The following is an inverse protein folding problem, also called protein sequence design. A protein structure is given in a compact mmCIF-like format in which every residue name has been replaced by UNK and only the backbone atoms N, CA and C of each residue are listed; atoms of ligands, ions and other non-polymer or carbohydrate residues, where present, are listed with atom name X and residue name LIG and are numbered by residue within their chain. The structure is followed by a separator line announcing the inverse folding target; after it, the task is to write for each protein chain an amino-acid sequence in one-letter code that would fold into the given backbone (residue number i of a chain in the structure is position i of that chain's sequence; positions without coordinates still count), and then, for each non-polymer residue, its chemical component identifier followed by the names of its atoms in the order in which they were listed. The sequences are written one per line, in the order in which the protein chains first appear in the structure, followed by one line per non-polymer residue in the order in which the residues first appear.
data_IF_488822931192
#
_entry.id   IF_488822931192
#
_cell.length_a   1.000
_cell.length_b   1.000
_cell.length_c   1.000
_cell.angle_alpha   90.00
_cell.angle_beta   90.00
_cell.angle_gamma   90.00
#
_symmetry.space_group_name_H-M   'P 1'
#
loop_
_entity.id
_entity.type
_entity.pdbx_description
1 polymer ?
#
# COMPACT_ATOMS: atom_id res chain seq x y z
N UNK A 1 -23.13 -21.25 29.23
CA UNK A 1 -23.47 -20.56 28.36
C UNK A 1 -22.56 -20.74 27.07
N UNK A 2 -23.92 -20.55 26.09
CA UNK A 2 -23.74 -21.06 24.65
C UNK A 2 -23.04 -20.04 23.97
N UNK A 3 -21.41 -19.96 23.61
CA UNK A 3 -21.24 -18.72 22.52
C UNK A 3 -21.51 -18.45 21.23
N UNK A 4 -22.43 -17.43 21.08
CA UNK A 4 -22.81 -16.72 20.06
C UNK A 4 -22.15 -16.70 19.60
N UNK A 5 -21.85 -16.82 17.92
CA UNK A 5 -21.42 -16.36 16.64
C UNK A 5 -21.98 -15.08 15.77
N UNK A 6 -21.29 -14.72 15.43
CA UNK A 6 -21.98 -13.44 14.53
C UNK A 6 -21.07 -13.35 12.90
N UNK A 7 -21.83 -13.39 12.07
CA UNK A 7 -20.98 -12.90 10.76
C UNK A 7 -21.69 -11.57 10.08
N UNK A 8 -20.65 -10.54 9.80
CA UNK A 8 -21.68 -9.61 8.72
C UNK A 8 -21.18 -9.01 7.57
N UNK A 9 -21.42 -8.88 6.69
CA UNK A 9 -20.80 -8.28 5.27
C UNK A 9 -21.32 -7.32 4.68
N UNK A 10 -21.20 -6.20 4.01
CA UNK A 10 -21.42 -5.43 3.65
C UNK A 10 -20.85 -4.55 2.47
N UNK A 11 -21.42 -4.69 1.39
CA UNK A 11 -20.64 -4.52 0.21
C UNK A 11 -21.35 -3.62 -1.06
N UNK A 12 -21.70 -2.45 -0.67
CA UNK A 12 -22.10 -1.42 -1.76
C UNK A 12 -23.24 -1.42 -1.14
N UNK A 13 -24.88 -1.74 -1.95
CA UNK A 13 -25.87 -2.16 -1.46
C UNK A 13 -26.41 -3.42 -0.64
N UNK A 14 -25.14 -4.43 -0.82
CA UNK A 14 -25.57 -5.70 0.00
C UNK A 14 -25.31 -5.43 1.29
N UNK A 15 -26.01 -6.61 2.05
CA UNK A 15 -25.98 -6.38 3.26
C UNK A 15 -26.17 -7.97 4.02
N UNK A 16 -25.37 -8.39 4.80
CA UNK A 16 -25.69 -9.74 5.11
C UNK A 16 -25.32 -10.19 6.97
N UNK A 17 -26.18 -10.12 7.54
CA UNK A 17 -25.82 -10.41 8.74
C UNK A 17 -26.53 -11.90 9.38
N UNK A 18 -25.45 -12.63 10.02
CA UNK A 18 -26.37 -13.84 10.91
C UNK A 18 -25.83 -13.86 11.90
N UNK A 19 -26.56 -14.39 12.97
CA UNK A 19 -26.01 -14.75 14.71
C UNK A 19 -26.34 -15.98 15.17
N UNK A 20 -25.27 -16.72 15.82
CA UNK A 20 -26.49 -18.31 16.28
C UNK A 20 -25.12 -18.85 16.76
N UNK A 21 -24.98 -20.24 16.78
CA UNK A 21 -23.34 -21.18 17.63
C UNK A 21 -22.83 -21.22 16.35
N UNK A 22 -21.99 -21.33 16.59
CA UNK A 22 -20.60 -21.61 15.84
C UNK A 22 -20.33 -22.46 14.21
N UNK A 23 -21.71 -23.75 14.65
CA UNK A 23 -21.91 -24.52 13.54
C UNK A 23 -22.95 -24.02 12.74
N UNK A 24 -23.87 -23.40 13.38
CA UNK A 24 -25.47 -22.55 12.41
C UNK A 24 -24.72 -21.55 11.52
N UNK A 25 -23.54 -20.78 12.36
CA UNK A 25 -22.78 -19.49 11.28
C UNK A 25 -22.34 -20.18 10.54
N UNK A 26 -20.98 -21.34 10.30
CA UNK A 26 -20.39 -21.90 9.41
C UNK A 26 -21.15 -22.58 7.93
N UNK A 27 -22.35 -23.48 8.88
CA UNK A 27 -23.37 -23.93 7.47
C UNK A 27 -23.71 -22.55 7.15
N UNK A 28 -24.04 -21.67 7.61
CA UNK A 28 -24.99 -20.12 6.74
C UNK A 28 -23.76 -20.04 6.15
N UNK A 29 -22.94 -19.40 6.54
CA UNK A 29 -21.68 -18.93 5.45
C UNK A 29 -21.25 -20.13 4.13
N UNK A 30 -21.45 -21.57 4.83
CA UNK A 30 -20.78 -22.49 3.80
C UNK A 30 -21.68 -21.91 2.52
N UNK A 31 -23.71 -22.10 2.90
CA UNK A 31 -24.36 -22.26 2.12
C UNK A 31 -24.11 -20.75 1.18
N UNK A 32 -23.60 -19.92 1.69
CA UNK A 32 -23.56 -18.74 0.81
C UNK A 32 -22.72 -18.40 -0.21
N UNK A 33 -21.71 -19.33 0.27
CA UNK A 33 -20.46 -19.42 -0.84
C UNK A 33 -20.77 -20.13 -1.74
N UNK A 34 -21.52 -21.03 -1.57
CA UNK A 34 -22.26 -22.40 -2.91
C UNK A 34 -23.32 -21.59 -3.69
N UNK A 35 -23.85 -20.79 -2.94
CA UNK A 35 -25.29 -20.26 -3.98
C UNK A 35 -24.93 -19.17 -5.17
N UNK A 36 -23.93 -18.59 -5.14
CA UNK A 36 -22.76 -18.16 -6.12
C UNK A 36 -23.23 -16.76 -5.55
N UNK A 37 -23.78 -16.56 -4.57
CA UNK A 37 -23.72 -14.70 -4.26
C UNK A 37 -22.12 -14.65 -3.93
N UNK A 38 -21.04 -15.22 -3.39
CA UNK A 38 -20.02 -15.06 -3.47
C UNK A 38 -19.06 -14.34 -4.69
N UNK A 39 -19.17 -15.47 -5.54
CA UNK A 39 -18.82 -14.82 -6.80
C UNK A 39 -19.22 -13.48 -7.70
N UNK A 40 -20.87 -13.63 -7.22
CA UNK A 40 -21.56 -11.64 -7.60
C UNK A 40 -20.75 -10.86 -6.87
N UNK A 41 -20.81 -10.74 -6.10
CA UNK A 41 -19.83 -10.23 -4.80
C UNK A 41 -18.70 -9.90 -5.54
N UNK A 42 -17.91 -10.99 -5.91
CA UNK A 42 -16.47 -10.26 -5.99
C UNK A 42 -16.52 -10.12 -7.45
N UNK A 43 -17.37 -10.63 -7.99
CA UNK A 43 -17.30 -9.50 -9.41
C UNK A 43 -17.78 -8.11 -9.59
N UNK A 44 -18.96 -8.03 -8.54
CA UNK A 44 -18.88 -6.44 -8.17
C UNK A 44 -18.15 -5.87 -7.77
N UNK A 45 -17.11 -6.21 -6.76
CA UNK A 45 -16.13 -5.96 -5.93
C UNK A 45 -14.86 -5.73 -7.31
N UNK A 46 -15.20 -6.35 -8.26
CA UNK A 46 -14.44 -6.25 -9.18
C UNK A 46 -14.78 -5.71 -10.26
N UNK A 47 -15.55 -4.99 -10.55
CA UNK A 47 -16.48 -4.17 -11.24
C UNK A 47 -15.97 -2.89 -11.26
N UNK A 48 -16.53 -2.35 -9.54
CA UNK A 48 -16.39 -1.15 -9.21
C UNK A 48 -14.40 -0.92 -8.53
N UNK A 49 -13.67 -1.92 -8.85
CA UNK A 49 -12.18 -1.90 -9.05
C UNK A 49 -11.96 -1.13 -10.51
N UNK A 50 -12.92 -1.52 -11.61
CA UNK A 50 -12.02 -1.54 -13.15
C UNK A 50 -12.84 -0.17 -13.18
N UNK A 51 -14.38 0.13 -12.77
CA UNK A 51 -14.42 1.38 -12.83
C UNK A 51 -13.69 2.46 -12.06
N UNK A 52 -13.25 2.24 -11.09
CA UNK A 52 -12.32 2.89 -10.45
C UNK A 52 -11.27 3.03 -10.63
N UNK A 53 -10.53 2.54 -11.70
CA UNK A 53 -9.28 2.50 -12.55
C UNK A 53 -9.39 3.26 -14.16
N UNK A 54 -10.94 2.92 -14.77
CA UNK A 54 -11.19 3.84 -15.76
C UNK A 54 -11.72 5.03 -15.32
N UNK A 55 -12.31 5.44 -13.93
CA UNK A 55 -12.82 6.99 -14.06
C UNK A 55 -11.46 7.63 -13.53
N UNK A 56 -9.73 6.87 -13.03
CA UNK A 56 -8.73 7.56 -12.68
C UNK A 56 -8.43 7.67 -14.12
N UNK A 57 -8.42 6.94 -15.10
CA UNK A 57 -7.81 7.06 -16.58
C UNK A 57 -8.10 7.81 -17.12
N UNK A 58 -9.90 8.62 -17.00
CA UNK A 58 -10.50 9.62 -17.35
C UNK A 58 -9.89 10.93 -16.96
N UNK A 59 -9.05 11.30 -15.76
CA UNK A 59 -8.35 12.31 -15.19
C UNK A 59 -7.05 12.17 -15.72
N UNK A 60 -6.38 11.22 -16.44
CA UNK A 60 -4.99 11.15 -16.59
C UNK A 60 -4.45 11.49 -18.17
N UNK A 61 -5.62 12.61 -18.53
CA UNK A 61 -4.56 12.82 -19.73
C UNK A 61 -3.88 13.89 -19.62
N UNK A 62 -3.35 14.56 -18.75
CA UNK A 62 -2.38 15.68 -18.33
C UNK A 62 -1.25 14.97 -18.24
N UNK A 63 -0.83 14.16 -17.82
CA UNK A 63 0.51 13.45 -17.93
C UNK A 63 0.50 11.67 -18.07
N UNK A 64 0.78 11.29 -18.69
CA UNK A 64 0.69 9.64 -19.04
C UNK A 64 2.20 9.14 -17.78
N UNK A 65 1.29 8.77 -16.72
CA UNK A 65 2.33 8.10 -15.38
C UNK A 65 2.43 6.69 -15.62
N UNK A 66 3.46 6.34 -15.71
CA UNK A 66 3.79 4.72 -15.86
C UNK A 66 2.71 4.20 -14.84
N UNK A 67 2.54 3.04 -15.02
CA UNK A 67 2.01 1.98 -14.03
C UNK A 67 2.36 1.75 -12.67
N UNK A 68 4.22 1.85 -12.63
CA UNK A 68 4.80 2.29 -11.92
C UNK A 68 4.74 3.14 -10.95
N UNK A 69 4.97 4.27 -11.86
CA UNK A 69 4.78 5.74 -11.04
C UNK A 69 2.91 5.58 -10.21
N UNK A 70 2.24 5.35 -11.29
CA UNK A 70 1.12 5.39 -10.63
C UNK A 70 0.73 4.37 -8.78
N UNK A 71 1.58 3.34 -9.21
CA UNK A 71 1.38 2.19 -7.85
C UNK A 71 2.21 3.03 -6.62
N UNK A 72 3.43 4.39 -7.09
CA UNK A 72 3.95 4.58 -6.33
C UNK A 72 2.88 5.93 -5.79
N UNK A 73 2.16 6.52 -6.65
CA UNK A 73 1.67 7.72 -6.27
C UNK A 73 0.29 7.26 -5.31
N UNK A 74 -0.14 6.15 -5.81
CA UNK A 74 -0.96 5.68 -4.83
C UNK A 74 -0.83 5.24 -2.90
N UNK A 75 0.55 5.11 -3.04
CA UNK A 75 1.06 4.49 -2.39
C UNK A 75 1.40 6.35 -1.41
N UNK A 76 1.93 7.00 -1.71
CA UNK A 76 2.36 8.42 -1.19
C UNK A 76 0.77 8.96 -0.74
N UNK A 77 -0.40 8.43 -1.26
CA UNK A 77 -1.85 9.22 -1.35
C UNK A 77 -2.19 8.99 -0.38
N UNK A 78 -2.11 7.38 -0.31
CA UNK A 78 -3.18 6.45 0.53
C UNK A 78 -2.52 6.69 1.98
N UNK A 79 -0.74 6.69 2.14
CA UNK A 79 -0.40 6.93 3.58
C UNK A 79 -0.05 7.85 3.78
N UNK A 80 -0.74 9.29 3.35
CA UNK A 80 -0.54 10.78 3.95
C UNK A 80 0.64 11.02 3.70
N UNK A 81 1.59 10.98 2.63
CA UNK A 81 3.34 10.92 2.64
C UNK A 81 3.08 12.55 2.28
N UNK A 82 3.22 13.52 3.17
CA UNK A 82 3.25 14.93 3.12
C UNK A 82 4.33 15.59 2.71
N UNK A 83 5.61 14.93 3.84
CA UNK A 83 6.94 15.26 3.90
C UNK A 83 7.66 14.53 3.08
N UNK A 84 8.63 15.27 2.67
CA UNK A 84 9.71 14.84 1.76
C UNK A 84 10.58 13.85 2.30
N UNK A 85 10.90 13.86 3.30
CA UNK A 85 11.37 13.20 4.31
C UNK A 85 10.76 11.40 4.47
N UNK A 86 8.91 11.68 4.50
CA UNK A 86 8.54 10.55 4.50
C UNK A 86 8.36 10.08 2.90
N UNK A 87 8.06 10.86 1.97
CA UNK A 87 8.01 10.35 0.92
C UNK A 87 9.68 9.22 0.50
N UNK A 88 10.44 9.88 0.97
CA UNK A 88 11.95 9.12 0.63
C UNK A 88 11.81 7.81 1.00
N UNK A 89 11.25 7.98 2.81
CA UNK A 89 10.81 6.45 3.08
C UNK A 89 10.12 5.60 2.31
N UNK A 90 8.62 6.16 2.17
CA UNK A 90 8.07 5.53 1.00
C UNK A 90 8.10 4.78 -0.24
N UNK A 91 9.36 5.61 -0.64
CA UNK A 91 9.94 5.29 -2.08
C UNK A 91 10.81 4.34 -1.61
N UNK A 92 11.55 3.93 -1.00
CA UNK A 92 12.30 3.56 0.08
C UNK A 92 11.66 2.12 -0.35
N UNK A 93 10.44 1.99 0.83
CA UNK A 93 9.97 0.77 0.80
C UNK A 93 9.50 0.57 -0.57
N UNK A 94 8.77 1.14 -1.22
CA UNK A 94 8.11 0.70 -2.60
C UNK A 94 9.40 -0.31 -3.34
N UNK A 95 10.48 0.21 -3.53
CA UNK A 95 11.56 -0.10 -3.92
C UNK A 95 12.27 -1.55 -2.96
N UNK A 96 12.43 -1.46 -1.99
CA UNK A 96 12.54 -2.62 -1.46
C UNK A 96 12.16 -3.76 -1.34
N UNK A 97 10.51 -3.52 -0.53
CA UNK A 97 10.10 -4.57 0.15
C UNK A 97 8.54 -4.82 -1.28
N UNK A 98 8.18 -3.59 -2.13
CA UNK A 98 7.39 -3.96 -3.38
C UNK A 98 8.01 -4.77 -4.51
N UNK A 99 9.06 -3.79 -4.82
CA UNK A 99 9.93 -4.38 -6.03
C UNK A 99 11.07 -5.19 -5.94
N UNK A 100 11.22 -5.35 -4.75
CA UNK A 100 12.48 -5.77 -4.55
C UNK A 100 14.06 -5.31 -5.29
N UNK A 101 14.04 -4.68 -5.14
CA UNK A 101 15.69 -3.51 -5.54
C UNK A 101 16.24 -3.58 -4.52
N UNK A 102 17.41 -4.26 -4.64
CA UNK A 102 18.50 -4.27 -3.73
C UNK A 102 19.25 -3.26 -3.99
N UNK A 103 19.74 -2.73 -4.49
CA UNK A 103 20.49 -1.36 -4.67
C UNK A 103 19.68 -0.19 -5.51
N UNK A 104 19.31 1.37 -5.00
CA UNK A 104 18.55 1.91 -4.77
C UNK A 104 19.66 3.21 -4.80
N UNK A 105 20.12 3.87 -5.85
CA UNK A 105 20.95 4.51 -6.16
C UNK A 105 20.03 5.71 -6.53
N UNK A 106 20.79 7.21 -5.81
CA UNK A 106 20.04 8.60 -6.16
C UNK A 106 19.24 8.66 -7.65
N UNK A 107 19.60 8.23 -8.22
CA UNK A 107 18.42 8.34 -9.72
C UNK A 107 17.97 7.57 -9.72
N UNK A 108 17.96 5.80 -9.18
CA UNK A 108 16.44 5.16 -9.52
C UNK A 108 15.61 5.00 -8.50
N UNK A 109 15.92 6.25 -7.23
CA UNK A 109 14.98 7.02 -6.67
C UNK A 109 14.02 8.20 -7.13
N UNK A 110 14.96 8.94 -8.08
CA UNK A 110 14.34 10.43 -8.68
C UNK A 110 13.61 9.49 -9.65
N UNK A 111 13.99 8.73 -10.49
CA UNK A 111 13.51 8.36 -11.48
C UNK A 111 11.70 7.81 -11.05
N UNK A 112 11.97 6.97 -9.85
CA UNK A 112 10.59 6.42 -9.59
C UNK A 112 9.41 7.47 -9.32
N UNK A 113 10.36 9.07 -8.57
CA UNK A 113 9.60 10.03 -8.27
C UNK A 113 9.32 11.29 -9.82
N UNK A 114 9.63 10.73 -10.73
CA UNK A 114 9.58 11.58 -12.12
C UNK A 114 8.58 10.49 -12.59
N UNK A 115 8.72 9.51 -12.86
CA UNK A 115 7.49 8.01 -13.35
C UNK A 115 6.34 8.54 -12.57
N UNK A 116 6.30 9.03 -11.44
CA UNK A 116 5.14 9.05 -10.42
C UNK A 116 4.75 10.64 -10.81
N UNK A 117 5.51 11.81 -11.64
CA UNK A 117 4.80 12.52 -11.59
C UNK A 117 4.52 13.51 -10.06
N UNK A 118 5.84 13.16 -8.84
CA UNK A 118 5.84 13.81 -8.04
C UNK A 118 7.43 14.54 -7.92
N UNK A 119 7.38 15.84 -7.39
CA UNK A 119 8.22 16.55 -7.12
C UNK A 119 9.28 15.43 -6.22
N UNK A 120 10.55 15.57 -7.06
CA UNK A 120 11.75 14.83 -6.38
C UNK A 120 11.68 15.79 -5.21
N UNK A 121 12.64 14.79 -4.33
CA UNK A 121 12.91 15.53 -2.94
C UNK A 121 14.00 16.45 -3.45
N UNK A 122 14.88 16.29 -4.41
CA UNK A 122 16.14 17.17 -4.09
C UNK A 122 17.25 16.48 -3.67
N UNK A 123 17.58 16.92 -2.35
CA UNK A 123 18.65 16.14 -1.42
C UNK A 123 18.62 15.21 -0.97
N UNK A 124 18.58 14.33 -1.37
CA UNK A 124 18.10 12.53 -1.15
C UNK A 124 18.86 12.07 -0.33
N UNK A 125 20.36 12.53 0.56
CA UNK A 125 21.55 12.26 1.14
C UNK A 125 21.33 12.69 2.58
N UNK A 126 20.65 13.67 2.79
CA UNK A 126 20.20 14.38 3.80
C UNK A 126 19.00 14.25 3.84
N UNK A 127 17.97 13.47 3.38
CA UNK A 127 16.54 12.82 3.86
C UNK A 127 17.17 11.45 4.24
N UNK A 128 17.56 10.48 4.10
CA UNK A 128 18.16 9.57 3.83
C UNK A 128 18.71 9.59 5.39
N UNK A 129 20.07 10.13 5.46
CA UNK A 129 20.31 10.20 6.78
C UNK A 129 19.52 10.63 8.25
N UNK A 130 18.47 11.77 7.79
CA UNK A 130 17.55 12.02 9.19
C UNK A 130 16.53 10.85 9.25
N UNK A 131 16.28 10.03 8.14
CA UNK A 131 15.90 8.85 8.47
C UNK A 131 16.43 7.98 8.86
N UNK A 132 17.94 7.66 9.05
CA UNK A 132 18.54 7.15 9.99
C UNK A 132 18.76 7.42 11.08
N UNK A 133 19.02 9.08 11.09
CA UNK A 133 19.05 9.11 12.90
C UNK A 133 17.91 9.07 13.39
N UNK A 134 16.79 9.12 13.06
CA UNK A 134 15.63 8.69 13.45
C UNK A 134 15.34 6.75 13.37
N UNK A 135 16.13 6.22 13.37
CA UNK A 135 16.14 4.47 13.12
C UNK A 135 14.99 3.99 12.54
N UNK A 136 14.57 4.91 10.83
CA UNK A 136 13.63 4.49 10.21
C UNK A 136 14.30 3.54 9.21
N UNK A 137 15.46 3.62 8.99
CA UNK A 137 16.37 3.41 8.15
C UNK A 137 17.69 2.48 9.21
N UNK A 138 18.02 1.59 8.23
CA UNK A 138 19.43 0.53 8.94
C UNK A 138 20.09 0.61 7.15
N UNK A 139 21.90 1.16 7.41
CA UNK A 139 22.67 1.12 6.03
C UNK A 139 23.42 -0.22 6.40
N UNK A 140 23.79 -1.15 6.24
CA UNK A 140 24.36 -2.08 6.53
C UNK A 140 26.07 -1.74 6.25
N UNK A 141 26.48 -1.91 6.79
CA UNK A 141 28.52 -1.60 6.76
C UNK A 141 28.66 -2.44 5.69
N UNK A 142 28.14 -3.91 5.42
CA UNK A 142 28.58 -4.43 4.24
C UNK A 142 29.19 -4.33 3.01
N UNK A 143 28.45 -2.84 2.98
CA UNK A 143 28.40 -2.03 1.56
C UNK A 143 29.75 -0.65 1.49
N UNK A 144 29.83 -0.51 2.73
CA UNK A 144 30.78 0.74 2.79
C UNK A 144 29.96 2.03 3.21
N UNK A 145 28.81 1.65 4.55
CA UNK A 145 27.67 2.49 4.38
C UNK A 145 27.31 3.43 3.36
N UNK A 146 26.94 2.81 2.18
CA UNK A 146 26.03 3.84 1.14
C UNK A 146 24.58 3.81 1.19
N UNK A 147 23.84 4.79 0.82
CA UNK A 147 22.85 5.13 1.13
C UNK A 147 21.76 4.22 -0.07
N UNK A 148 22.45 4.24 -1.30
CA UNK A 148 21.99 2.88 -1.95
C UNK A 148 21.48 2.16 -1.57
N UNK A 149 21.94 1.62 -0.03
CA UNK A 149 21.75 0.05 0.10
C UNK A 149 20.73 0.20 1.74
N UNK A 150 20.29 1.61 1.74
CA UNK A 150 19.22 2.05 2.64
C UNK A 150 18.44 0.84 2.67
N UNK A 151 18.00 0.03 4.09
CA UNK A 151 16.79 -0.84 4.29
C UNK A 151 15.61 -0.29 5.51
N UNK A 152 14.42 -0.56 5.11
CA UNK A 152 13.76 0.26 6.26
C UNK A 152 13.96 -0.77 7.51
N UNK A 153 13.83 -0.21 8.83
CA UNK A 153 13.65 -0.80 10.16
C UNK A 153 12.13 -1.46 10.43
N UNK A 154 12.11 -1.98 11.38
CA UNK A 154 10.40 -2.29 11.95
C UNK A 154 10.25 -1.29 12.15
N UNK A 155 10.94 0.25 12.98
CA UNK A 155 10.17 0.69 13.59
C UNK A 155 9.92 2.34 12.00
N UNK A 156 10.43 2.01 10.33
CA UNK A 156 10.22 2.57 9.94
C UNK A 156 9.19 2.19 9.01
N UNK A 157 8.84 0.42 8.86
CA UNK A 157 8.03 0.34 8.46
C UNK A 157 6.38 0.38 9.15
N UNK A 158 6.41 0.41 10.55
CA UNK A 158 5.48 0.61 11.56
C UNK A 158 5.06 2.16 11.59
N UNK A 159 6.14 2.98 11.01
CA UNK A 159 5.85 4.52 10.96
C UNK A 159 4.92 5.07 9.60
N UNK A 160 5.37 4.33 8.51
CA UNK A 160 4.25 4.36 7.24
C UNK A 160 2.95 3.03 7.79
N UNK A 161 2.82 2.28 8.24
CA UNK A 161 1.74 1.73 8.87
C UNK A 161 0.98 2.58 9.68
N UNK A 162 1.18 3.18 10.60
CA UNK A 162 0.24 4.15 11.47
C UNK A 162 0.00 5.37 10.33
N UNK A 163 0.44 5.59 9.45
CA UNK A 163 0.49 6.41 8.67
C UNK A 163 -0.79 6.44 7.70
N UNK A 164 -0.61 5.03 6.85
CA UNK A 164 -1.86 4.61 6.04
C UNK A 164 -2.95 4.14 6.92
N UNK A 165 -3.00 4.08 8.03
CA UNK A 165 -4.20 3.94 8.87
C UNK A 165 -4.83 4.89 9.43
N UNK A 166 -4.56 6.57 9.02
CA UNK A 166 -5.16 7.73 9.34
C UNK A 166 -5.74 8.55 8.01
#
# INVERSE_FOLDING_TARGET
MSEMSKISIQVGEFEFEYEGSQIEVDEKFAQFKEEGFWNIMTEMLQEAKDINLDTNAVVSKEQAVSDRGLKFRNLVENCSLEGKPDRVLGALHFLRDVEGVKDCPPRVINDLFEEANIEPPGNLSLYINRLKEKQFLNIANKHGDKNRFAELTELGRKHLEDKAGK
#
